data_IF_295061860952
#
_entry.id   IF_295061860952
#
_cell.length_a   1.000
_cell.length_b   1.000
_cell.length_c   1.000
_cell.angle_alpha   90.00
_cell.angle_beta   90.00
_cell.angle_gamma   90.00
#
_symmetry.space_group_name_H-M   'P 1'
#
loop_
_entity.id
_entity.type
_entity.pdbx_description
1 polymer ?
#
# COMPACT_ATOMS: atom_id res chain seq x y z
N UNK A 1 -15.18 -22.38 -7.62
CA UNK A 1 -14.38 -21.00 -8.57
C UNK A 1 -12.79 -21.64 -7.90
N UNK A 2 -12.11 -21.95 -8.52
CA UNK A 2 -10.65 -22.48 -8.34
C UNK A 2 -9.66 -21.29 -8.08
N UNK A 3 -9.03 -20.70 -6.24
CA UNK A 3 -8.87 -19.75 -6.01
C UNK A 3 -6.96 -19.89 -6.65
N UNK A 4 -6.82 -19.10 -7.33
CA UNK A 4 -5.66 -19.47 -7.88
C UNK A 4 -4.64 -18.83 -6.61
N UNK A 5 -3.49 -20.07 -6.61
CA UNK A 5 -2.51 -19.89 -5.65
C UNK A 5 -1.69 -18.90 -5.93
N UNK A 6 -1.61 -17.71 -4.87
CA UNK A 6 -1.21 -16.48 -4.53
C UNK A 6 0.05 -16.20 -3.59
N UNK A 7 1.44 -15.99 -4.11
CA UNK A 7 2.16 -15.51 -3.12
C UNK A 7 2.29 -14.02 -3.03
N UNK A 8 2.42 -14.25 -1.60
CA UNK A 8 2.67 -12.81 -1.03
C UNK A 8 4.09 -12.25 -0.02
N UNK A 9 4.43 -11.57 -0.74
CA UNK A 9 6.12 -10.84 -0.42
C UNK A 9 5.42 -9.54 0.20
N UNK A 10 5.75 -9.32 1.98
CA UNK A 10 5.59 -8.27 2.25
C UNK A 10 6.97 -7.32 1.86
N UNK A 11 6.35 -6.11 1.67
CA UNK A 11 6.83 -5.06 1.25
C UNK A 11 7.39 -3.55 2.29
N UNK A 12 6.14 -3.96 3.31
CA UNK A 12 6.46 -2.47 3.94
C UNK A 12 5.33 -2.64 5.28
N UNK A 13 5.11 -1.89 6.07
CA UNK A 13 3.73 -1.58 7.16
C UNK A 13 4.88 -0.50 8.02
N UNK A 14 3.43 0.77 7.98
CA UNK A 14 3.86 2.17 8.14
C UNK A 14 2.62 2.73 8.82
N UNK A 15 2.39 3.60 9.83
CA UNK A 15 1.64 4.02 10.95
C UNK A 15 0.68 5.28 9.52
N UNK A 16 -0.38 5.39 9.57
CA UNK A 16 -1.06 6.41 8.71
C UNK A 16 -1.75 7.50 10.21
N UNK A 17 -2.51 9.04 9.89
CA UNK A 17 -2.89 9.72 10.39
C UNK A 17 -4.31 8.90 10.95
N UNK A 18 -4.64 9.07 12.19
CA UNK A 18 -5.74 8.83 13.36
C UNK A 18 -6.05 7.37 13.45
N UNK A 19 -4.71 6.89 13.87
CA UNK A 19 -4.63 5.64 14.38
C UNK A 19 -4.58 4.06 13.57
N UNK A 20 -4.48 4.49 12.04
CA UNK A 20 -4.40 3.59 10.61
C UNK A 20 -3.06 3.03 10.52
N UNK A 21 -3.16 1.86 10.11
CA UNK A 21 -1.88 0.96 9.84
C UNK A 21 -2.35 0.65 8.13
N UNK A 22 -1.06 1.15 7.27
CA UNK A 22 -0.85 0.36 5.78
C UNK A 22 0.17 -0.34 5.72
N UNK A 23 -0.39 -1.81 5.20
CA UNK A 23 0.76 -3.14 4.93
C UNK A 23 0.43 -2.71 3.27
N UNK A 24 1.50 -2.49 2.85
CA UNK A 24 2.13 -3.20 1.33
C UNK A 24 2.41 -4.36 0.95
N UNK A 25 2.47 -5.03 0.45
CA UNK A 25 2.50 -6.69 -0.30
C UNK A 25 2.83 -6.93 -1.68
N UNK A 26 3.67 -7.60 -1.95
CA UNK A 26 3.49 -7.84 -3.40
C UNK A 26 2.63 -9.19 -3.42
N UNK A 27 1.96 -9.25 -4.77
CA UNK A 27 1.04 -10.16 -4.84
C UNK A 27 1.70 -10.78 -5.86
N UNK A 28 2.15 -12.29 -6.48
CA UNK A 28 2.51 -12.98 -7.60
C UNK A 28 1.01 -14.27 -7.86
N UNK A 29 0.67 -14.70 -8.49
CA UNK A 29 -0.14 -15.46 -9.17
C UNK A 29 0.83 -16.28 -9.58
N UNK A 30 0.14 -17.50 -10.04
CA UNK A 30 0.93 -18.83 -11.11
C UNK A 30 0.71 -18.33 -12.71
N UNK A 31 0.01 -17.93 -13.00
CA UNK A 31 -0.71 -16.86 -14.09
C UNK A 31 0.95 -16.32 -14.62
N UNK A 32 1.61 -15.51 -13.71
CA UNK A 32 2.82 -14.69 -14.04
C UNK A 32 2.40 -12.97 -13.43
N UNK A 33 0.82 -12.82 -13.33
CA UNK A 33 0.02 -12.01 -13.13
C UNK A 33 0.51 -11.48 -11.75
N UNK A 34 1.26 -9.77 -11.69
CA UNK A 34 1.89 -9.35 -10.05
C UNK A 34 1.39 -7.99 -10.67
N UNK A 35 0.83 -8.05 -8.85
CA UNK A 35 -0.24 -7.33 -8.24
C UNK A 35 0.55 -6.30 -6.98
N UNK A 36 -0.13 -5.12 -6.41
CA UNK A 36 0.17 -4.34 -5.69
C UNK A 36 -0.64 -4.50 -4.58
N UNK A 37 -0.74 -5.03 -3.44
CA UNK A 37 -1.92 -4.92 -2.54
C UNK A 37 -1.49 -4.15 -1.40
N UNK A 38 -2.79 -2.97 -1.15
CA UNK A 38 -2.37 -2.33 -0.23
C UNK A 38 -3.60 -2.53 1.12
N UNK A 39 -3.44 -2.77 1.93
CA UNK A 39 -4.12 -2.50 3.24
C UNK A 39 -4.30 -2.10 4.22
N UNK A 40 -5.19 -1.08 4.27
CA UNK A 40 -5.80 -0.51 5.36
C UNK A 40 -6.33 -1.02 6.69
N UNK A 41 -5.84 -0.73 8.16
CA UNK A 41 -6.33 -1.40 9.30
C UNK A 41 -6.56 -0.28 9.90
N UNK A 42 -8.30 -0.05 10.57
CA UNK A 42 -8.60 0.69 11.25
C UNK A 42 -9.05 0.15 12.54
N UNK A 43 -8.40 -0.35 13.94
CA UNK A 43 -9.22 -0.92 14.98
C UNK A 43 -9.44 -2.45 14.27
N UNK A 44 -11.02 -2.90 14.06
CA UNK A 44 -11.55 -3.84 13.52
C UNK A 44 -11.78 -4.03 12.14
N UNK A 45 -11.52 -2.80 11.59
CA UNK A 45 -11.68 -2.83 10.28
C UNK A 45 -10.74 -2.70 8.99
N UNK A 46 -10.91 -3.70 7.75
CA UNK A 46 -10.05 -3.68 7.27
C UNK A 46 -10.62 -3.50 5.54
N UNK A 47 -9.80 -2.63 5.08
CA UNK A 47 -9.78 -2.48 3.86
C UNK A 47 -8.36 -2.65 2.71
N UNK A 48 -8.93 -3.66 1.72
CA UNK A 48 -7.87 -4.29 0.41
C UNK A 48 -8.05 -4.18 -0.49
N UNK A 49 -7.05 -3.19 -0.92
CA UNK A 49 -7.26 -2.74 -2.47
C UNK A 49 -5.80 -3.64 -3.24
N UNK A 50 -5.97 -3.97 -4.23
CA UNK A 50 -5.08 -4.59 -5.24
C UNK A 50 -5.00 -3.92 -6.71
N UNK A 51 -3.62 -3.31 -6.76
CA UNK A 51 -3.94 -2.89 -8.15
C UNK A 51 -2.63 -3.27 -8.44
N UNK A 52 -2.70 -3.23 -10.06
CA UNK A 52 -1.78 -3.55 -11.13
C UNK A 52 -0.40 -2.49 -10.92
N UNK A 53 0.59 -3.00 -12.48
CA UNK A 53 1.81 -2.18 -11.86
C UNK A 53 1.46 -0.49 -12.40
N UNK A 54 0.73 -0.43 -13.33
CA UNK A 54 0.36 1.17 -14.29
C UNK A 54 -0.74 1.60 -13.25
N UNK A 55 -1.89 0.76 -12.33
CA UNK A 55 -2.35 1.70 -11.83
C UNK A 55 -1.49 2.48 -9.94
N UNK A 56 -0.75 1.60 -9.77
CA UNK A 56 0.56 1.48 -8.45
C UNK A 56 1.24 2.88 -8.85
N UNK A 57 1.53 2.18 -10.66
CA UNK A 57 2.63 3.94 -10.46
C UNK A 57 2.27 5.03 -10.80
N UNK A 58 0.56 5.24 -11.62
CA UNK A 58 -0.30 6.23 -11.31
C UNK A 58 -0.60 6.81 -10.21
N UNK A 59 -0.90 5.83 -8.85
CA UNK A 59 -0.90 6.11 -7.78
C UNK A 59 0.13 7.18 -6.55
N UNK A 60 0.68 6.47 -7.01
CA UNK A 60 2.71 6.95 -6.49
C UNK A 60 2.93 8.02 -7.10
N UNK A 61 2.62 8.42 -8.34
CA UNK A 61 3.28 9.81 -8.94
C UNK A 61 1.96 10.83 -7.92
N UNK A 62 1.05 10.43 -8.22
CA UNK A 62 -0.25 11.30 -7.76
C UNK A 62 -0.11 11.19 -6.33
N UNK A 63 0.38 10.66 -4.85
CA UNK A 63 0.81 10.76 -3.45
C UNK A 63 1.97 11.93 -3.97
N UNK A 64 2.89 11.47 -4.52
CA UNK A 64 4.10 12.33 -4.65
C UNK A 64 4.12 13.82 -4.86
N UNK A 65 3.40 13.80 -6.07
CA UNK A 65 3.10 15.30 -6.37
C UNK A 65 2.52 16.13 -5.46
N UNK A 66 1.40 15.42 -4.79
CA UNK A 66 0.59 16.42 -3.76
C UNK A 66 1.60 16.59 -2.75
N UNK A 67 2.29 15.53 -1.77
CA UNK A 67 3.08 15.53 -1.10
C UNK A 67 4.17 16.82 -1.27
N UNK A 68 4.82 16.90 -2.49
CA UNK A 68 5.67 17.61 -2.63
C UNK A 68 5.36 18.96 -2.57
N UNK A 69 3.76 19.26 -3.31
CA UNK A 69 3.19 20.63 -3.27
C UNK A 69 2.60 21.21 -1.87
N UNK A 70 2.26 20.71 -0.84
CA UNK A 70 1.49 20.77 0.32
C UNK A 70 2.69 21.56 1.08
N UNK A 71 3.99 21.73 0.97
CA UNK A 71 4.52 22.56 1.71
C UNK A 71 4.49 21.93 3.39
N UNK A 72 4.32 20.64 3.82
CA UNK A 72 4.04 20.34 4.80
C UNK A 72 5.38 19.71 5.18
N UNK A 73 6.37 20.25 6.20
CA UNK A 73 7.43 19.98 6.94
C UNK A 73 6.77 18.35 6.96
N UNK A 74 8.17 17.18 6.97
CA UNK A 74 7.72 16.06 7.22
C UNK A 74 7.67 15.75 8.54
N UNK A 75 7.20 15.01 8.82
CA UNK A 75 6.87 14.36 10.71
C UNK A 75 8.08 14.52 10.86
N UNK A 76 8.56 14.70 11.95
CA UNK A 76 9.51 14.33 12.52
C UNK A 76 9.37 13.27 13.10
N UNK A 77 11.05 12.44 12.23
CA UNK A 77 10.83 10.78 13.07
C UNK A 77 11.15 10.91 14.12
N UNK A 78 10.36 10.84 15.11
CA UNK A 78 10.34 10.16 16.51
C UNK A 78 9.95 8.84 16.68
N UNK A 79 11.11 8.05 16.28
CA UNK A 79 11.29 7.21 16.04
C UNK A 79 12.40 6.83 17.84
N UNK A 80 11.61 6.90 19.02
CA UNK A 80 12.61 6.53 19.85
C UNK A 80 12.38 4.74 20.44
#
# INVERSE_FOLDING_TARGET
MNSEMETLTPLNRFPAPWGKEIDLKAVAYESGLAMLRITIREGKRFTQLDLDTATALTLSQHLKDWAEQAKTPPRPSTFD
#
